data_IF_112936758877
#
_entry.id   IF_112936758877
#
_cell.length_a   1.000
_cell.length_b   1.000
_cell.length_c   1.000
_cell.angle_alpha   90.00
_cell.angle_beta   90.00
_cell.angle_gamma   90.00
#
_symmetry.space_group_name_H-M   'P 1'
#
loop_
_entity.id
_entity.type
_entity.pdbx_description
1 polymer ?
#
# COMPACT_ATOMS: atom_id res chain seq x y z
N UNK A 1 -20.08 8.87 6.58
CA UNK A 1 -19.49 9.95 5.93
C UNK A 1 -19.92 11.30 5.93
N UNK A 2 -18.96 12.13 5.48
CA UNK A 2 -19.69 13.37 5.30
C UNK A 2 -20.07 14.10 4.25
N UNK A 3 -20.29 13.40 2.45
CA UNK A 3 -20.40 13.71 1.32
C UNK A 3 -20.11 12.53 0.50
N UNK A 4 -20.58 13.11 -0.93
CA UNK A 4 -19.60 11.93 -1.64
C UNK A 4 -18.47 11.93 -1.80
N UNK A 5 -17.63 11.17 -2.54
CA UNK A 5 -15.70 11.35 -2.95
C UNK A 5 -15.14 10.32 -2.59
N UNK A 6 -13.93 10.31 -2.65
CA UNK A 6 -13.04 8.94 -2.15
C UNK A 6 -12.95 9.51 -0.61
N UNK A 7 -12.44 8.47 0.01
CA UNK A 7 -12.05 8.69 1.87
C UNK A 7 -11.27 9.86 1.63
N UNK A 8 -11.20 10.74 2.71
CA UNK A 8 -10.36 12.18 3.04
C UNK A 8 -8.58 10.88 3.23
N UNK A 9 -9.26 10.63 3.98
CA UNK A 9 -7.95 9.39 3.93
C UNK A 9 -7.04 9.10 2.98
N UNK A 10 -5.60 9.36 3.07
CA UNK A 10 -4.71 8.49 2.41
C UNK A 10 -4.23 7.01 2.58
N UNK A 11 -5.65 6.35 2.24
CA UNK A 11 -5.71 5.06 1.93
C UNK A 11 -5.51 4.52 0.52
N UNK A 12 -5.87 3.36 0.18
CA UNK A 12 -6.03 2.62 -1.37
C UNK A 12 -6.25 3.43 -2.68
N UNK A 13 -7.48 4.18 -2.50
CA UNK A 13 -7.99 5.04 -3.36
C UNK A 13 -7.04 5.69 -3.61
N UNK A 14 -6.70 7.11 -2.54
CA UNK A 14 -6.15 8.27 -2.89
C UNK A 14 -4.58 7.41 -3.06
N UNK A 15 -3.85 6.61 -2.99
CA UNK A 15 -2.68 6.01 -3.59
C UNK A 15 -2.75 5.70 -4.93
N UNK A 16 -3.89 5.10 -5.28
CA UNK A 16 -4.27 4.83 -6.60
C UNK A 16 -4.36 5.75 -7.49
N UNK A 17 -5.21 6.90 -7.33
CA UNK A 17 -5.15 8.39 -8.08
C UNK A 17 -3.83 8.67 -8.42
N UNK A 18 -2.88 8.89 -7.24
CA UNK A 18 -1.49 9.40 -7.10
C UNK A 18 -0.91 8.39 -8.44
N UNK A 19 -1.11 6.58 -8.01
CA UNK A 19 -0.20 5.90 -8.70
C UNK A 19 -0.73 6.35 -10.36
N UNK A 20 -1.87 6.67 -10.70
CA UNK A 20 -2.13 6.29 -12.17
C UNK A 20 -1.73 7.88 -12.82
N UNK A 21 -1.61 9.26 -12.02
CA UNK A 21 -0.58 10.11 -12.39
C UNK A 21 0.21 10.53 -12.58
N UNK A 22 1.28 9.82 -11.93
CA UNK A 22 2.54 9.96 -11.92
C UNK A 22 3.00 8.59 -12.54
N UNK A 23 2.51 7.73 -12.95
CA UNK A 23 2.55 6.85 -14.19
C UNK A 23 1.94 7.03 -15.19
N UNK A 24 1.52 8.18 -15.72
CA UNK A 24 1.33 9.31 -16.62
C UNK A 24 0.09 8.00 -17.46
N UNK A 25 -0.77 7.58 -16.59
CA UNK A 25 -2.35 7.67 -17.24
C UNK A 25 -3.32 8.29 -16.59
N UNK A 26 -3.16 9.29 -15.84
CA UNK A 26 -4.25 10.50 -15.04
C UNK A 26 -3.81 11.67 -16.41
N UNK A 27 -4.67 12.33 -17.10
CA UNK A 27 -4.29 13.72 -17.59
C UNK A 27 -3.77 14.61 -16.26
N UNK A 28 -2.44 15.65 -16.75
CA UNK A 28 -1.88 16.32 -15.47
C UNK A 28 -3.21 17.14 -14.82
N UNK A 29 -2.76 16.98 -13.52
CA UNK A 29 -3.42 17.76 -12.82
C UNK A 29 -5.02 17.49 -11.86
N UNK A 30 -5.17 16.20 -12.53
CA UNK A 30 -6.61 15.17 -12.48
C UNK A 30 -6.88 14.67 -11.25
N UNK A 31 -6.12 14.84 -10.47
CA UNK A 31 -5.92 13.48 -9.38
C UNK A 31 -6.29 14.82 -8.05
N UNK A 32 -7.61 14.42 -6.82
CA UNK A 32 -7.48 15.14 -5.72
C UNK A 32 -8.35 16.18 -6.57
N UNK A 33 -8.68 16.27 -7.42
CA UNK A 33 -9.71 17.61 -7.94
C UNK A 33 -11.75 16.56 -6.77
N UNK A 34 -12.20 17.51 -6.52
CA UNK A 34 -13.18 17.54 -5.59
C UNK A 34 -14.51 16.85 -7.00
N UNK A 35 -14.94 15.67 -6.53
CA UNK A 35 -16.13 15.74 -7.28
C UNK A 35 -17.41 16.26 -6.99
N UNK A 36 -18.46 16.80 -8.12
CA UNK A 36 -19.37 17.53 -8.36
C UNK A 36 -19.18 18.85 -8.68
N UNK A 37 -17.73 19.45 -8.71
CA UNK A 37 -17.23 20.15 -9.03
C UNK A 37 -17.21 20.84 -10.98
N UNK A 38 -17.59 21.94 -11.27
CA UNK A 38 -17.54 22.03 -12.65
C UNK A 38 -16.23 21.82 -13.16
N UNK A 39 -14.82 22.29 -12.28
CA UNK A 39 -13.80 21.58 -12.67
C UNK A 39 -13.24 20.26 -12.93
N UNK A 40 -14.22 18.96 -12.22
CA UNK A 40 -13.81 17.95 -12.50
C UNK A 40 -15.15 17.37 -13.77
N UNK A 41 -15.69 18.29 -13.96
CA UNK A 41 -16.79 17.78 -15.00
C UNK A 41 -15.44 18.18 -16.48
N UNK A 42 -14.88 19.53 -16.37
CA UNK A 42 -14.23 19.80 -17.69
C UNK A 42 -12.93 18.99 -17.53
N UNK A 43 -12.34 18.19 -16.53
CA UNK A 43 -11.92 17.39 -16.84
C UNK A 43 -12.14 15.81 -17.64
N UNK A 44 -12.99 15.49 -17.02
CA UNK A 44 -13.85 14.50 -17.36
C UNK A 44 -13.81 14.78 -19.08
N UNK A 45 -14.80 15.63 -19.16
CA UNK A 45 -14.52 15.97 -20.84
C UNK A 45 -13.25 16.33 -21.61
N UNK A 46 -12.05 16.69 -20.93
CA UNK A 46 -11.03 16.31 -21.71
C UNK A 46 -10.39 15.47 -21.47
N UNK A 47 -10.48 14.45 -20.68
CA UNK A 47 -9.61 12.73 -20.68
C UNK A 47 -10.70 12.32 -22.03
N UNK A 48 -11.65 12.37 -21.91
CA UNK A 48 -12.36 11.53 -23.38
C UNK A 48 -12.11 12.34 -24.45
N UNK A 49 -11.59 13.65 -24.57
CA UNK A 49 -11.13 14.05 -26.08
C UNK A 49 -9.89 13.71 -25.98
N UNK A 50 -8.80 13.62 -24.88
CA UNK A 50 -7.57 12.90 -25.11
C UNK A 50 -7.58 11.66 -25.20
N UNK A 51 -8.01 10.88 -24.57
CA UNK A 51 -8.75 9.40 -25.10
C UNK A 51 -8.53 9.29 -26.85
N UNK A 52 -9.73 9.98 -27.56
CA UNK A 52 -9.80 9.95 -28.72
C UNK A 52 -8.79 10.46 -29.43
N UNK A 53 -7.96 11.53 -29.06
CA UNK A 53 -6.77 11.81 -29.99
C UNK A 53 -5.50 11.01 -29.61
N UNK A 54 -5.49 10.26 -28.91
CA UNK A 54 -4.36 9.02 -29.08
C UNK A 54 -4.13 7.70 -28.86
N UNK A 55 -5.65 7.46 -30.22
CA UNK A 55 -6.37 6.62 -31.01
C UNK A 55 -4.95 6.14 -32.72
N UNK A 56 -5.36 4.72 -32.41
CA UNK A 56 -4.46 4.67 -33.81
C UNK A 56 -4.94 4.55 -34.91
N UNK A 57 -6.00 6.02 -34.68
CA UNK A 57 -6.83 6.70 -36.15
C UNK A 57 -5.64 8.12 -36.17
N UNK A 58 -5.10 8.69 -34.95
CA UNK A 58 -4.78 9.87 -34.63
C UNK A 58 -3.50 9.67 -35.20
N UNK A 59 -2.64 10.97 -34.74
CA UNK A 59 -1.08 11.28 -35.18
C UNK A 59 -0.47 11.45 -33.89
N UNK A 60 -1.14 10.89 -32.88
CA UNK A 60 -0.49 10.42 -31.51
C UNK A 60 -0.57 9.05 -30.96
N UNK A 61 0.10 7.94 -31.68
CA UNK A 61 -1.00 6.65 -31.10
C UNK A 61 -0.09 6.09 -29.89
N UNK A 62 -1.16 6.46 -28.29
CA UNK A 62 -0.34 6.11 -27.51
C UNK A 62 -1.41 4.87 -26.54
N UNK A 63 -0.31 3.87 -27.27
CA UNK A 63 -1.35 2.49 -26.69
C UNK A 63 -0.83 2.11 -25.37
N UNK A 64 -1.54 2.11 -24.40
CA UNK A 64 -1.47 1.76 -22.75
C UNK A 64 0.10 0.64 -22.59
N UNK A 65 0.04 -0.65 -23.59
CA UNK A 65 1.22 -1.86 -23.85
C UNK A 65 2.12 -1.10 -23.87
N UNK A 66 2.46 -0.24 -24.49
CA UNK A 66 3.77 0.73 -24.87
C UNK A 66 3.98 1.82 -23.85
N UNK A 67 3.12 2.24 -23.59
CA UNK A 67 2.85 3.65 -22.48
C UNK A 67 3.61 3.20 -21.20
N UNK A 68 3.02 2.23 -20.78
CA UNK A 68 3.83 2.06 -19.19
C UNK A 68 4.94 0.53 -19.53
N UNK A 69 5.93 1.30 -19.08
CA UNK A 69 6.99 0.08 -19.20
C UNK A 69 7.41 0.28 -17.81
N UNK A 70 8.88 -0.25 -17.79
CA UNK A 70 9.74 -0.47 -16.08
C UNK A 70 9.79 1.07 -15.40
N UNK A 71 10.05 2.19 -16.31
CA UNK A 71 10.38 3.33 -16.04
C UNK A 71 8.75 4.05 -15.14
N UNK A 72 7.90 3.80 -15.70
CA UNK A 72 6.85 3.76 -15.68
C UNK A 72 6.07 3.47 -14.07
N UNK A 73 6.30 2.17 -14.16
CA UNK A 73 6.03 1.13 -12.70
C UNK A 73 7.28 2.05 -11.67
N UNK A 74 8.91 2.29 -11.80
CA UNK A 74 9.39 2.59 -11.06
C UNK A 74 8.88 4.18 -10.22
N UNK A 75 8.53 4.95 -11.59
CA UNK A 75 7.87 6.03 -11.10
C UNK A 75 6.53 5.58 -9.84
N UNK A 76 5.64 4.80 -10.29
CA UNK A 76 4.76 4.22 -9.40
C UNK A 76 5.40 3.81 -7.82
N UNK A 77 6.22 3.40 -8.01
CA UNK A 77 6.96 2.69 -6.22
C UNK A 77 7.79 4.10 -6.01
N UNK A 78 7.81 4.55 -6.59
CA UNK A 78 8.72 5.95 -5.99
C UNK A 78 7.74 7.11 -5.81
N UNK A 79 6.38 7.58 -6.07
CA UNK A 79 5.27 8.07 -5.86
C UNK A 79 4.78 7.38 -4.66
N UNK A 80 4.77 6.04 -4.46
CA UNK A 80 4.04 5.26 -3.16
C UNK A 80 4.59 5.18 -1.82
N UNK A 81 6.09 5.35 -1.90
CA UNK A 81 7.44 6.04 -0.92
C UNK A 81 6.90 7.28 -0.67
N UNK A 82 7.25 7.94 -1.86
CA UNK A 82 7.19 9.78 -1.24
C UNK A 82 6.29 10.30 -0.66
N UNK A 83 4.73 9.75 -0.42
CA UNK A 83 3.72 9.91 -0.30
C UNK A 83 3.05 9.06 0.54
N UNK A 84 4.08 7.70 1.45
CA UNK A 84 3.78 7.06 2.55
C UNK A 84 2.41 6.30 2.17
N UNK A 85 2.22 5.63 0.88
CA UNK A 85 0.78 5.09 0.28
C UNK A 85 0.73 3.76 0.73
N UNK A 86 -0.73 3.26 0.39
CA UNK A 86 -1.36 2.04 1.01
C UNK A 86 0.05 0.78 1.04
N UNK A 87 0.17 0.09 1.55
CA UNK A 87 0.65 -1.17 1.65
C UNK A 87 0.09 -2.27 0.51
N UNK A 88 -1.33 -2.07 0.29
CA UNK A 88 -2.13 -2.71 -0.59
C UNK A 88 -1.18 -2.18 -2.12
N UNK A 89 -0.49 -1.67 -2.28
CA UNK A 89 0.06 -1.44 -3.70
C UNK A 89 0.95 -2.00 -3.60
N UNK A 90 1.67 -2.33 -2.56
CA UNK A 90 2.57 -3.90 -3.08
C UNK A 90 2.09 -5.08 -3.68
N UNK A 91 0.66 -5.47 -3.63
CA UNK A 91 0.09 -6.43 -4.47
C UNK A 91 -0.65 -5.85 -5.94
N UNK A 92 -1.17 -4.69 -5.62
CA UNK A 92 -1.41 -4.23 -6.77
C UNK A 92 -0.52 -3.62 -8.16
N UNK A 93 0.94 -3.08 -7.85
CA UNK A 93 1.73 -2.64 -8.63
C UNK A 93 2.43 -3.73 -9.62
N UNK A 94 2.43 -4.86 -8.54
CA UNK A 94 2.84 -5.96 -8.95
C UNK A 94 2.23 -7.05 -10.27
N UNK A 95 0.58 -7.03 -9.42
CA UNK A 95 -0.24 -7.18 -10.97
C UNK A 95 -0.38 -6.62 -11.85
N UNK A 96 -0.14 -5.41 -11.99
CA UNK A 96 -0.40 -4.29 -12.69
C UNK A 96 1.25 -4.34 -13.81
N UNK A 97 2.18 -4.66 -12.72
CA UNK A 97 3.38 -4.56 -13.72
C UNK A 97 3.42 -6.04 -14.54
N UNK A 98 3.10 -6.82 -13.88
CA UNK A 98 2.51 -8.41 -14.65
C UNK A 98 1.96 -8.62 -15.67
N UNK A 99 0.35 -7.27 -15.67
CA UNK A 99 -0.45 -7.72 -16.88
C UNK A 99 0.36 -6.38 -17.92
N UNK A 100 1.66 -6.17 -17.75
CA UNK A 100 2.21 -5.34 -18.54
C UNK A 100 3.81 -6.33 -19.08
N UNK A 101 3.53 -7.32 -18.44
CA UNK A 101 4.72 -8.13 -18.77
C UNK A 101 5.86 -7.51 -18.28
N UNK A 102 5.93 -7.18 -17.13
CA UNK A 102 7.24 -6.44 -16.35
C UNK A 102 7.13 -7.20 -15.29
N UNK A 103 8.10 -7.87 -14.40
CA UNK A 103 8.78 -8.12 -13.29
C UNK A 103 9.16 -7.37 -12.18
N UNK A 104 8.30 -7.08 -11.12
CA UNK A 104 8.07 -6.46 -10.04
C UNK A 104 8.15 -6.74 -8.69
N UNK A 105 9.28 -7.23 -7.77
CA UNK A 105 9.31 -7.80 -7.05
C UNK A 105 8.82 -6.80 -5.43
N UNK A 106 8.57 -7.17 -4.46
CA UNK A 106 8.96 -6.52 -2.87
C UNK A 106 10.36 -6.48 -2.57
N UNK A 107 11.12 -6.89 -2.83
CA UNK A 107 12.80 -6.51 -2.84
C UNK A 107 12.64 -5.55 -4.09
N UNK A 108 12.43 -5.41 -5.01
CA UNK A 108 12.48 -3.92 -5.60
C UNK A 108 11.85 -2.63 -4.79
N UNK A 109 10.67 -3.47 -4.28
CA UNK A 109 9.91 -2.19 -3.77
C UNK A 109 10.57 -1.41 -2.61
N UNK A 110 11.00 -2.60 -1.75
CA UNK A 110 11.80 -2.67 -0.25
C UNK A 110 13.33 -1.25 -0.66
N UNK A 111 14.16 -1.96 -1.53
CA UNK A 111 15.06 -1.27 -1.90
C UNK A 111 15.27 0.09 -2.64
N UNK A 112 14.03 0.75 -3.53
CA UNK A 112 13.78 1.85 -3.81
C UNK A 112 13.10 2.70 -2.43
N UNK A 113 12.75 1.96 -1.01
CA UNK A 113 12.11 2.47 -0.10
C UNK A 113 13.35 3.55 0.43
N UNK A 114 14.63 2.82 0.85
CA UNK A 114 15.89 2.80 0.74
C UNK A 114 16.60 4.80 0.46
N UNK A 115 15.96 4.74 -0.61
CA UNK A 115 16.74 5.63 -1.62
C UNK A 115 15.58 6.74 -2.41
N UNK A 116 14.16 6.75 -1.60
CA UNK A 116 12.92 7.57 -1.90
C UNK A 116 12.56 8.46 -0.54
N UNK A 117 12.77 9.68 -0.05
CA UNK A 117 12.33 9.91 1.16
C UNK A 117 10.65 10.49 1.20
N UNK A 118 10.76 10.11 2.17
CA UNK A 118 8.79 11.00 2.85
C UNK A 118 8.46 11.54 2.41
N UNK A 119 7.90 12.48 1.86
CA UNK A 119 7.77 14.23 1.52
C UNK A 119 6.14 14.33 1.97
N UNK A 120 5.40 13.14 2.39
CA UNK A 120 3.59 14.05 2.46
C UNK A 120 3.73 13.03 4.08
N UNK A 121 2.59 13.95 4.84
CA UNK A 121 1.96 13.47 6.12
C UNK A 121 0.42 13.58 6.24
N UNK A 122 -0.04 12.63 5.43
CA UNK A 122 -1.50 12.55 5.20
C UNK A 122 -2.14 11.65 5.91
N UNK A 123 -3.10 11.84 6.55
CA UNK A 123 -3.78 10.62 7.39
C UNK A 123 -3.75 9.82 6.96
N UNK A 124 -3.46 7.86 7.49
CA UNK A 124 -3.36 8.28 9.18
C UNK A 124 -1.65 9.16 9.60
N UNK A 125 -1.00 8.78 8.60
CA UNK A 125 0.65 9.04 8.88
C UNK A 125 0.92 10.62 9.40
N UNK A 126 -0.25 11.83 9.35
CA UNK A 126 -0.60 12.65 10.01
C UNK A 126 -2.00 13.03 10.61
N UNK A 127 -2.39 14.10 10.77
CA UNK A 127 -3.36 14.70 10.95
C UNK A 127 -4.27 14.84 9.38
N UNK A 128 -3.34 15.88 8.32
CA UNK A 128 -3.57 16.29 7.59
C UNK A 128 -4.89 15.37 6.49
N UNK A 129 -6.33 16.04 5.90
CA UNK A 129 -6.75 15.31 4.59
C UNK A 129 -6.15 15.34 3.71
N UNK A 130 -6.43 14.38 2.74
CA UNK A 130 -6.18 14.78 1.22
C UNK A 130 -6.58 16.12 0.60
N UNK A 131 -7.64 16.79 1.09
CA UNK A 131 -7.48 18.32 0.65
C UNK A 131 -6.82 19.43 1.06
N UNK A 132 -6.21 18.98 2.72
CA UNK A 132 -4.89 19.62 2.84
C UNK A 132 -3.37 19.33 2.01
N UNK A 133 -3.61 17.78 1.70
CA UNK A 133 -2.00 18.07 0.62
C UNK A 133 -2.29 18.63 -0.27
N UNK A 134 -3.60 18.70 -1.32
CA UNK A 134 -3.64 19.43 -2.73
C UNK A 134 -3.54 20.80 -2.20
N UNK A 135 -3.44 21.33 -1.30
CA UNK A 135 -3.95 22.98 -0.87
C UNK A 135 -2.60 23.49 -0.74
N UNK A 136 -1.47 22.13 0.22
CA UNK A 136 -0.01 22.78 -0.15
C UNK A 136 1.14 22.61 -1.19
N UNK A 137 0.31 21.87 -2.20
CA UNK A 137 0.59 22.45 -3.43
C UNK A 137 0.72 20.96 -4.42
N UNK A 138 -0.02 19.63 -3.34
CA UNK A 138 -0.86 18.40 -4.13
C UNK A 138 0.60 17.83 -5.21
N UNK A 139 0.23 17.04 -5.51
CA UNK A 139 0.34 16.06 -6.66
C UNK A 139 1.93 16.41 -7.88
N UNK A 140 1.31 17.93 -8.18
CA UNK A 140 2.17 18.67 -9.24
C UNK A 140 3.54 18.84 -8.31
N UNK A 141 3.63 19.69 -7.41
CA UNK A 141 4.37 19.97 -6.47
C UNK A 141 5.33 18.57 -5.89
N UNK A 142 4.69 17.71 -6.03
CA UNK A 142 5.28 16.22 -5.55
C UNK A 142 6.22 15.59 -6.72
N UNK A 143 5.29 15.62 -7.91
CA UNK A 143 6.51 15.57 -9.07
C UNK A 143 7.83 16.28 -9.53
N UNK A 144 7.43 17.64 -9.16
CA UNK A 144 8.41 18.75 -9.89
C UNK A 144 9.73 18.19 -8.83
N UNK A 145 9.50 18.36 -7.43
CA UNK A 145 10.40 18.28 -6.28
C UNK A 145 11.20 17.03 -6.91
N UNK A 146 10.70 15.59 -7.36
CA UNK A 146 10.95 14.49 -7.20
C UNK A 146 11.73 14.92 -8.91
N UNK A 147 11.52 15.01 -9.45
CA UNK A 147 12.12 14.98 -11.12
C UNK A 147 13.60 15.89 -10.74
N UNK A 148 13.23 17.29 -10.02
CA UNK A 148 14.43 18.32 -10.18
C UNK A 148 15.57 17.71 -9.06
N UNK A 149 15.37 16.25 -8.12
CA UNK A 149 16.22 15.66 -7.23
C UNK A 149 16.76 14.32 -8.16
N UNK A 150 16.28 14.10 -9.28
CA UNK A 150 16.56 13.03 -10.28
C UNK A 150 15.98 11.59 -9.77
N UNK A 151 14.90 11.72 -8.83
CA UNK A 151 14.12 10.34 -8.56
C UNK A 151 13.17 9.72 -9.30
N UNK A 152 12.70 10.83 -10.21
CA UNK A 152 12.00 10.23 -11.01
C UNK A 152 12.06 10.41 -12.68
N UNK A 153 11.89 8.88 -13.14
CA UNK A 153 12.34 9.44 -14.43
C UNK A 153 11.36 9.83 -15.48
N UNK A 154 12.09 10.96 -16.05
CA UNK A 154 11.60 12.28 -16.91
C UNK A 154 11.34 11.96 -18.46
N UNK A 155 12.08 10.22 -18.66
CA UNK A 155 12.14 9.65 -20.38
C UNK A 155 11.06 8.71 -20.32
N UNK A 156 9.82 9.60 -19.80
CA UNK A 156 8.49 7.91 -19.98
C UNK A 156 7.54 8.86 -20.99
N UNK A 157 6.56 8.14 -21.40
CA UNK A 157 5.85 7.93 -22.39
C UNK A 157 4.04 8.42 -21.32
N UNK A 158 3.70 9.04 -21.36
CA UNK A 158 2.34 9.26 -20.75
C UNK A 158 1.12 9.29 -21.86
N UNK A 159 0.11 9.67 -20.84
CA UNK A 159 -1.21 9.88 -21.54
C UNK A 159 -1.39 11.22 -22.11
N UNK A 160 0.03 12.03 -21.64
CA UNK A 160 -0.17 13.78 -21.91
C UNK A 160 1.34 13.52 -22.88
N UNK A 161 1.47 12.36 -23.74
CA UNK A 161 2.73 12.93 -24.79
C UNK A 161 4.03 12.55 -23.83
N UNK A 162 5.40 12.86 -24.57
CA UNK A 162 6.33 12.38 -23.56
C UNK A 162 7.27 13.37 -22.71
N UNK A 163 7.41 12.64 -21.45
CA UNK A 163 7.50 13.17 -20.29
C UNK A 163 7.13 13.05 -19.13
N UNK A 164 7.45 13.41 -18.38
CA UNK A 164 6.99 13.20 -16.50
C UNK A 164 6.55 14.75 -16.60
N UNK A 165 7.44 16.02 -16.90
CA UNK A 165 7.86 17.44 -16.06
C UNK A 165 6.40 17.96 -16.70
N UNK A 166 5.61 18.00 -17.51
CA UNK A 166 3.99 18.50 -17.71
C UNK A 166 3.29 18.01 -16.32
N UNK A 167 3.61 16.70 -15.56
CA UNK A 167 2.47 16.85 -14.58
C UNK A 167 2.76 17.93 -13.64
N UNK A 168 4.21 18.17 -13.84
CA UNK A 168 4.41 19.55 -12.53
C UNK A 168 3.31 20.24 -12.45
N UNK A 169 1.96 20.72 -12.32
CA UNK A 169 1.06 21.43 -12.54
C UNK A 169 -0.21 21.60 -11.25
N UNK A 170 -0.79 22.90 -11.52
CA UNK A 170 -2.15 22.35 -11.13
C UNK A 170 -3.35 22.91 -11.98
N UNK A 171 -4.24 21.86 -12.28
CA UNK A 171 -5.47 22.07 -12.76
C UNK A 171 -6.33 23.26 -12.23
N UNK A 172 -6.99 24.54 -12.84
CA UNK A 172 -7.90 25.39 -13.01
C UNK A 172 -8.97 25.16 -13.83
N UNK A 173 -10.05 25.75 -13.18
CA UNK A 173 -11.24 26.19 -14.39
C UNK A 173 -10.98 27.46 -14.88
N UNK A 174 -11.11 27.59 -16.71
CA UNK A 174 -10.17 28.52 -16.95
C UNK A 174 -12.10 29.27 -17.23
N UNK A 175 -11.89 30.51 -17.89
CA UNK A 175 -13.36 31.20 -17.87
C UNK A 175 -13.86 30.65 -18.45
N UNK A 176 -13.49 30.12 -19.84
CA UNK A 176 -14.91 28.99 -20.98
C UNK A 176 -15.07 27.91 -20.67
N UNK A 177 -14.81 27.57 -19.12
CA UNK A 177 -15.44 26.53 -18.48
C UNK A 177 -14.36 25.21 -18.84
N UNK A 178 -13.31 25.37 -19.73
CA UNK A 178 -12.32 24.38 -20.14
C UNK A 178 -11.33 24.41 -18.53
N UNK A 179 -10.34 23.54 -18.99
CA UNK A 179 -9.29 23.21 -17.89
C UNK A 179 -7.85 23.79 -18.32
N UNK A 180 -7.47 24.78 -17.49
CA UNK A 180 -5.93 25.82 -17.66
C UNK A 180 -5.29 25.03 -16.34
N UNK A 181 -3.84 24.72 -17.03
CA UNK A 181 -2.66 24.22 -16.46
C UNK A 181 -1.89 25.11 -15.99
N UNK A 182 -1.56 25.66 -14.45
CA UNK A 182 -0.68 26.87 -14.06
C UNK A 182 0.17 25.85 -13.33
N UNK A 183 1.28 26.26 -13.91
CA UNK A 183 2.65 25.37 -12.90
C UNK A 183 2.61 25.43 -11.34
N UNK A 184 3.13 24.19 -10.83
CA UNK A 184 3.15 23.76 -9.75
C UNK A 184 3.92 24.82 -8.38
N UNK A 185 3.10 25.20 -7.61
CA UNK A 185 3.88 25.94 -6.64
C UNK A 185 5.24 26.18 -6.40
N UNK A 186 6.14 27.21 -6.33
CA UNK A 186 7.60 26.82 -6.28
C UNK A 186 7.52 26.47 -5.00
N UNK A 187 7.27 27.16 -3.74
CA UNK A 187 6.97 26.72 -2.25
C UNK A 187 5.74 25.74 -2.05
N UNK A 188 6.09 25.01 -1.10
CA UNK A 188 5.08 24.28 -0.23
C UNK A 188 3.87 25.13 0.32
N UNK A 189 2.31 24.95 0.52
CA UNK A 189 1.65 26.11 1.18
C UNK A 189 1.25 25.15 2.64
N UNK A 190 2.01 24.19 3.16
CA UNK A 190 2.46 23.71 4.40
C UNK A 190 3.31 22.46 4.46
N UNK A 191 4.57 23.26 4.82
CA UNK A 191 5.89 22.11 5.25
C UNK A 191 5.53 21.01 6.10
N UNK A 192 4.15 21.06 7.19
CA UNK A 192 3.91 19.58 7.68
C UNK A 192 3.00 18.51 7.27
N UNK A 193 2.60 19.10 6.02
CA UNK A 193 1.95 17.95 5.16
C UNK A 193 2.44 17.64 4.34
N UNK A 194 3.31 18.48 3.21
CA UNK A 194 3.52 18.38 2.37
C UNK A 194 4.73 18.79 2.31
N UNK A 195 6.11 18.30 2.48
CA UNK A 195 7.81 18.76 2.66
C UNK A 195 8.41 19.04 1.12
N UNK A 196 9.16 19.92 1.41
CA UNK A 196 10.34 19.81 0.11
C UNK A 196 11.41 18.61 0.32
N UNK A 197 11.93 18.06 -0.97
CA UNK A 197 12.63 17.14 -0.70
C UNK A 197 13.94 17.28 0.25
N UNK A 198 14.54 18.29 0.34
CA UNK A 198 15.51 18.36 0.94
C UNK A 198 15.42 19.01 2.92
N UNK A 199 14.13 18.62 2.91
CA UNK A 199 13.49 18.49 4.20
C UNK A 199 12.58 17.61 4.65
N UNK A 200 12.73 16.14 3.87
CA UNK A 200 11.74 15.05 3.75
C UNK A 200 11.54 14.92 5.57
N UNK A 201 10.60 14.65 5.96
CA UNK A 201 10.00 13.68 6.94
C UNK A 201 11.01 13.11 7.63
N UNK A 202 11.11 11.77 6.90
CA UNK A 202 12.38 10.46 7.03
C UNK A 202 12.82 11.14 5.40
N UNK A 203 14.11 9.74 5.57
CA UNK A 203 15.41 9.82 4.33
C UNK A 203 14.98 8.94 3.50
N UNK A 204 13.88 7.81 4.52
CA UNK A 204 13.41 6.60 3.49
C UNK A 204 11.67 6.68 3.14
N UNK A 205 11.17 5.98 2.39
CA UNK A 205 9.59 5.70 2.21
C UNK A 205 8.97 5.00 3.77
N UNK A 206 9.77 4.24 4.15
CA UNK A 206 9.23 3.21 4.92
C UNK A 206 8.24 2.15 5.24
N UNK A 207 8.62 1.44 3.66
CA UNK A 207 8.26 0.25 3.59
C UNK A 207 9.39 -0.53 3.60
N UNK A 208 9.39 -2.10 3.72
CA UNK A 208 10.01 -2.99 3.58
C UNK A 208 9.63 -4.48 3.49
N UNK A 209 11.19 -5.36 3.06
CA UNK A 209 10.39 -6.68 2.99
C UNK A 209 11.05 -7.18 4.55
N UNK A 210 10.22 -7.92 4.83
CA UNK A 210 10.84 -8.74 5.91
C UNK A 210 11.06 -10.01 5.58
N UNK A 211 12.07 -11.17 5.92
CA UNK A 211 12.27 -12.43 5.52
C UNK A 211 13.08 -12.78 6.60
N UNK A 212 12.99 -14.64 6.78
CA UNK A 212 13.10 -15.26 8.16
C UNK A 212 12.74 -17.10 7.97
N UNK A 213 12.34 -17.11 8.68
CA UNK A 213 12.55 -18.82 9.19
C UNK A 213 10.77 -18.74 8.73
N UNK A 214 9.70 -17.35 9.21
CA UNK A 214 8.03 -17.50 8.74
C UNK A 214 7.94 -17.43 7.42
N UNK A 215 9.12 -17.08 6.51
CA UNK A 215 8.70 -16.94 5.13
C UNK A 215 9.02 -15.53 4.74
N UNK A 216 7.91 -14.63 3.67
CA UNK A 216 8.44 -13.59 3.37
C UNK A 216 7.29 -12.21 3.88
N UNK A 217 7.22 -11.39 4.07
CA UNK A 217 6.41 -10.42 4.54
C UNK A 217 6.77 -8.98 4.12
N UNK A 218 5.52 -8.06 4.41
CA UNK A 218 5.70 -6.81 4.17
C UNK A 218 5.59 -5.80 5.25
N UNK A 219 6.58 -4.91 5.99
CA UNK A 219 5.96 -4.01 7.09
C UNK A 219 6.13 -2.60 6.23
N UNK A 220 5.62 -1.48 7.10
CA UNK A 220 5.31 -0.20 6.67
C UNK A 220 6.15 0.50 8.11
N UNK A 221 6.99 0.64 8.42
CA UNK A 221 7.71 1.63 9.36
C UNK A 221 7.79 3.13 9.38
N UNK A 222 7.05 4.04 8.82
CA UNK A 222 6.83 5.32 8.43
C UNK A 222 5.64 5.93 9.82
N UNK A 223 4.76 5.27 10.49
CA UNK A 223 4.31 5.80 11.61
C UNK A 223 4.96 4.73 12.63
N UNK A 224 5.64 4.10 12.92
CA UNK A 224 6.56 3.61 13.80
C UNK A 224 7.45 3.85 14.36
N UNK A 225 7.33 4.42 15.43
CA UNK A 225 8.58 5.01 16.31
C UNK A 225 9.87 3.83 16.38
N UNK A 226 11.42 4.13 16.36
CA UNK A 226 12.20 3.44 16.23
C UNK A 226 12.06 2.65 17.87
N UNK A 227 12.01 2.78 18.60
CA UNK A 227 11.65 2.42 19.86
C UNK A 227 10.73 0.86 19.81
N UNK A 228 10.07 0.81 18.78
CA UNK A 228 8.66 -0.17 18.28
C UNK A 228 9.27 -1.03 17.22
N UNK A 229 10.43 -0.53 16.48
CA UNK A 229 10.73 -1.20 15.04
C UNK A 229 11.10 -3.06 15.36
N UNK A 230 11.85 -3.40 16.52
CA UNK A 230 11.87 -4.84 17.25
C UNK A 230 11.19 -4.72 17.97
N UNK A 231 10.44 -5.96 18.41
CA UNK A 231 9.51 -6.67 18.99
C UNK A 231 10.34 -7.42 19.20
N UNK A 232 10.45 -8.59 20.10
CA UNK A 232 10.59 -9.91 20.48
C UNK A 232 9.66 -10.34 21.97
N UNK A 233 8.84 -11.15 21.39
CA UNK A 233 7.48 -11.67 22.42
C UNK A 233 7.08 -12.45 22.29
N UNK A 234 6.19 -13.45 23.13
CA UNK A 234 5.26 -14.98 22.83
C UNK A 234 4.39 -14.43 22.04
N UNK A 235 4.08 -15.16 20.99
CA UNK A 235 2.73 -15.30 20.43
C UNK A 235 1.14 -15.07 20.62
N UNK A 236 0.60 -14.76 20.83
CA UNK A 236 -0.75 -14.76 21.03
C UNK A 236 -1.59 -15.45 19.01
N UNK A 237 -1.97 -16.31 19.44
CA UNK A 237 -2.56 -16.98 18.11
C UNK A 237 -3.81 -17.04 17.83
N UNK A 238 -4.05 -16.45 17.25
CA UNK A 238 -5.84 -16.35 16.33
C UNK A 238 -6.29 -16.50 15.39
N UNK A 239 -7.16 -17.16 14.75
CA UNK A 239 -7.88 -17.54 13.39
C UNK A 239 -8.39 -16.70 12.71
N UNK A 240 -8.82 -15.69 13.27
CA UNK A 240 -9.61 -14.27 12.88
C UNK A 240 -9.65 -13.55 13.64
N UNK A 241 -10.13 -11.96 12.84
CA UNK A 241 -9.96 -11.02 13.90
C UNK A 241 -10.61 -10.91 15.11
N UNK A 242 -12.15 -11.46 14.92
CA UNK A 242 -13.11 -11.31 15.88
C UNK A 242 -12.25 -12.23 16.88
N UNK A 243 -11.76 -13.40 16.71
CA UNK A 243 -11.30 -13.54 18.06
C UNK A 243 -10.01 -12.80 18.52
N UNK A 244 -9.53 -12.28 18.25
CA UNK A 244 -8.98 -11.21 18.92
C UNK A 244 -9.34 -9.66 19.52
N UNK A 245 -10.28 -9.37 19.00
CA UNK A 245 -11.15 -8.82 19.83
C UNK A 245 -12.05 -8.99 21.11
N UNK A 246 -12.45 -10.54 20.97
CA UNK A 246 -13.40 -10.82 22.07
C UNK A 246 -12.18 -11.23 23.29
N UNK A 247 -11.13 -11.67 22.93
CA UNK A 247 -9.91 -11.64 23.65
C UNK A 247 -9.39 -10.11 25.01
N UNK A 248 -9.51 -9.35 23.75
CA UNK A 248 -9.41 -8.12 24.31
C UNK A 248 -10.90 -8.01 25.26
N UNK A 249 -11.37 -7.58 24.62
CA UNK A 249 -12.94 -7.10 25.63
C UNK A 249 -13.04 -8.19 26.92
N UNK A 250 -12.51 -9.54 27.09
CA UNK A 250 -12.44 -10.43 28.28
C UNK A 250 -10.98 -9.70 28.84
N UNK A 251 -10.68 -8.95 28.46
CA UNK A 251 -9.25 -8.46 29.71
C UNK A 251 -8.29 -9.37 29.40
N UNK A 252 -8.28 -10.21 28.30
CA UNK A 252 -7.02 -11.69 28.41
C UNK A 252 -5.41 -11.25 27.31
N UNK A 253 -5.74 -10.40 27.13
CA UNK A 253 -4.24 -9.40 26.18
C UNK A 253 -3.73 -8.35 27.76
N UNK A 254 -2.81 -9.43 27.61
CA UNK A 254 -1.89 -8.99 29.18
C UNK A 254 -0.44 -9.31 28.84
N UNK A 255 0.84 -8.61 29.38
CA UNK A 255 1.88 -8.42 29.11
C UNK A 255 2.41 -8.49 27.37
N UNK A 256 3.20 -8.52 27.16
CA UNK A 256 3.87 -7.87 25.81
C UNK A 256 3.69 -9.54 25.03
N UNK A 257 3.51 -8.74 23.66
CA UNK A 257 3.00 -10.09 23.02
C UNK A 257 3.10 -9.65 21.60
N UNK A 258 2.84 -10.85 20.40
CA UNK A 258 2.96 -10.31 19.14
C UNK A 258 1.73 -10.98 18.74
N UNK A 259 0.51 -10.38 18.26
CA UNK A 259 -0.81 -11.22 17.69
C UNK A 259 -0.55 -11.95 16.32
N UNK A 260 -1.15 -13.08 16.43
CA UNK A 260 -0.74 -13.73 15.14
C UNK A 260 -1.77 -14.49 14.35
N UNK A 261 -2.62 -13.64 13.58
CA UNK A 261 -3.32 -14.14 12.81
C UNK A 261 -3.42 -14.68 11.63
N UNK A 262 -4.25 -16.11 11.62
CA UNK A 262 -3.65 -16.53 10.51
C UNK A 262 -4.92 -16.64 9.57
N UNK A 263 -4.91 -17.44 8.82
CA UNK A 263 -6.36 -18.49 7.88
C UNK A 263 -6.79 -16.63 7.50
N UNK A 264 -6.27 -15.95 6.58
CA UNK A 264 -6.59 -14.58 6.39
C UNK A 264 -5.90 -14.38 4.99
N UNK A 265 -5.66 -14.97 4.50
CA UNK A 265 -4.69 -14.61 3.47
C UNK A 265 -5.59 -15.21 1.92
N UNK A 266 -5.24 -14.50 0.51
CA UNK A 266 -5.89 -14.87 -0.30
C UNK A 266 -6.29 -16.39 -0.53
N UNK A 267 -5.79 -17.16 -0.66
CA UNK A 267 -6.82 -18.81 -0.93
C UNK A 267 -7.62 -19.06 0.36
N UNK A 268 -7.21 -18.42 1.65
CA UNK A 268 -7.92 -18.78 2.76
C UNK A 268 -9.68 -18.05 2.92
N UNK A 269 -9.81 -16.82 3.01
CA UNK A 269 -10.40 -15.91 2.77
C UNK A 269 -10.82 -15.01 1.45
N UNK A 270 -10.27 -14.70 0.75
CA UNK A 270 -10.25 -14.01 -0.49
C UNK A 270 -9.25 -12.30 0.35
N UNK A 271 -8.36 -12.78 1.42
CA UNK A 271 -7.53 -11.63 2.04
C UNK A 271 -8.29 -10.15 2.37
N UNK A 272 -9.18 -10.42 3.30
CA UNK A 272 -10.49 -8.86 3.63
C UNK A 272 -9.02 -8.62 4.24
N UNK A 273 -9.76 -6.79 4.63
CA UNK A 273 -8.64 -5.87 5.35
C UNK A 273 -9.00 -6.10 6.91
N UNK A 274 -8.10 -6.89 7.94
CA UNK A 274 -8.47 -6.63 9.04
C UNK A 274 -8.54 -5.35 10.16
N UNK A 275 -9.37 -4.23 9.34
CA UNK A 275 -9.35 -3.08 10.19
C UNK A 275 -9.88 -3.04 11.68
N UNK A 276 -10.15 -3.85 11.96
CA UNK A 276 -10.54 -4.12 13.52
C UNK A 276 -9.65 -4.20 14.67
N UNK A 277 -8.27 -4.59 13.97
CA UNK A 277 -7.33 -4.93 14.62
C UNK A 277 -6.39 -3.95 15.20
N UNK A 278 -6.33 -2.65 14.27
CA UNK A 278 -5.35 -1.31 14.55
C UNK A 278 -5.76 -0.54 16.28
N UNK A 279 -7.32 -0.70 16.39
CA UNK A 279 -7.84 -0.09 17.21
C UNK A 279 -7.49 -0.63 18.57
N UNK A 280 -7.67 -2.29 18.49
CA UNK A 280 -7.17 -3.03 19.79
C UNK A 280 -5.52 -2.79 20.02
N UNK A 281 -4.35 -3.12 18.95
CA UNK A 281 -3.31 -3.11 19.15
C UNK A 281 -2.89 -1.70 19.50
N UNK A 282 -3.49 -0.82 18.79
CA UNK A 282 -3.15 0.86 19.18
C UNK A 282 -3.35 1.19 20.75
N UNK A 283 -4.73 0.84 21.17
CA UNK A 283 -4.79 1.08 22.54
C UNK A 283 -4.03 -0.09 23.70
N UNK A 284 -3.65 -0.84 23.16
CA UNK A 284 -2.65 -2.03 24.88
C UNK A 284 -1.41 -1.16 24.12
N UNK A 285 -0.92 -0.66 23.10
CA UNK A 285 0.40 -0.01 23.02
C UNK A 285 0.66 1.00 23.59
N UNK A 286 -0.35 2.00 24.02
CA UNK A 286 -0.62 3.32 24.26
C UNK A 286 -0.82 2.94 26.32
N UNK A 287 -1.16 1.65 26.55
CA UNK A 287 -1.30 0.90 27.66
C UNK A 287 0.52 0.84 27.95
N UNK A 288 1.33 1.20 27.50
CA UNK A 288 2.72 0.70 27.15
C UNK A 288 3.51 -0.73 26.62
N UNK A 289 2.37 -1.44 26.63
CA UNK A 289 2.73 -2.73 26.25
C UNK A 289 3.46 -2.59 24.62
N UNK A 290 4.70 -3.97 24.58
CA UNK A 290 4.94 -3.57 23.35
C UNK A 290 4.20 -5.04 22.64
N UNK A 291 3.47 -4.93 21.27
CA UNK A 291 2.42 -5.47 21.00
C UNK A 291 3.30 -5.25 19.26
N UNK A 292 3.11 -6.13 18.49
CA UNK A 292 3.22 -6.30 16.76
C UNK A 292 2.37 -7.28 16.85
N UNK A 293 1.63 -7.43 15.29
CA UNK A 293 1.16 -7.97 14.36
C UNK A 293 1.83 -9.05 13.38
N UNK A 294 1.17 -10.16 13.16
CA UNK A 294 2.04 -11.05 12.18
C UNK A 294 0.65 -11.52 11.49
N UNK A 295 0.51 -11.58 10.34
CA UNK A 295 -0.75 -11.95 9.33
C UNK A 295 -0.23 -12.44 8.10
N UNK A 296 -1.04 -13.48 7.64
CA UNK A 296 -0.97 -14.03 6.37
C UNK A 296 -1.76 -13.02 5.15
N UNK A 297 -2.93 -12.41 5.77
CA UNK A 297 -3.93 -11.25 5.21
C UNK A 297 -3.43 -9.86 5.64
N UNK A 298 -3.99 -9.34 5.39
CA UNK A 298 -3.83 -7.36 5.30
C UNK A 298 -4.71 -7.01 6.50
N UNK A 299 -4.00 -5.51 6.42
CA UNK A 299 -4.58 -4.20 7.03
C UNK A 299 -5.14 -3.25 6.19
N UNK A 300 -5.70 -2.38 6.45
CA UNK A 300 -6.12 -1.67 5.43
C UNK A 300 -5.56 -0.47 4.60
N UNK A 301 -4.05 -0.90 4.35
CA UNK A 301 -3.28 -0.19 4.04
C UNK A 301 -2.58 1.23 4.87
N UNK A 302 -3.68 1.50 5.68
CA UNK A 302 -2.91 2.56 6.63
C UNK A 302 -2.11 2.15 7.58
N UNK A 303 -0.58 3.16 7.83
CA UNK A 303 0.16 2.87 8.60
C UNK A 303 -0.53 3.20 9.96
N UNK A 304 -0.61 1.90 10.59
CA UNK A 304 -0.29 2.42 12.48
C UNK A 304 0.58 2.43 13.12
N UNK A 305 0.39 3.27 14.24
CA UNK A 305 1.84 3.17 15.07
C UNK A 305 2.68 1.72 15.90
N UNK A 306 1.70 0.70 15.35
CA UNK A 306 2.37 -0.42 16.14
C UNK A 306 2.53 -1.40 14.70
N UNK A 307 4.22 -1.71 14.59
CA UNK A 307 4.55 -3.27 14.32
C UNK A 307 3.83 -4.19 13.25
N UNK A 308 3.81 -4.13 12.36
CA UNK A 308 2.67 -5.13 11.23
C UNK A 308 3.25 -6.08 10.20
N UNK A 309 3.84 -7.34 10.31
CA UNK A 309 4.51 -7.91 9.37
C UNK A 309 2.78 -8.47 8.39
N UNK A 310 2.49 -8.17 7.45
CA UNK A 310 1.07 -8.35 6.80
C UNK A 310 1.80 -9.13 5.48
N UNK A 311 0.54 -9.33 4.79
CA UNK A 311 0.99 -10.76 3.42
C UNK A 311 2.17 -11.53 3.90
N UNK A 312 2.03 -12.00 5.00
CA UNK A 312 2.75 -13.62 5.50
C UNK A 312 3.02 -14.65 4.43
N UNK A 313 3.70 -14.89 3.54
CA UNK A 313 4.16 -15.71 2.91
C UNK A 313 4.59 -16.43 2.33
N UNK A 314 4.63 -18.33 2.46
CA UNK A 314 3.01 -18.60 2.24
C UNK A 314 2.27 -18.96 3.51
N UNK A 315 0.95 -18.42 2.88
CA UNK A 315 -0.32 -18.27 3.87
C UNK A 315 -0.53 -19.67 4.06
N UNK A 316 -1.37 -19.66 5.38
CA UNK A 316 -1.68 -20.54 6.50
C UNK A 316 -2.03 -22.06 5.88
N UNK A 317 -2.86 -21.60 4.99
CA UNK A 317 -3.89 -22.90 4.19
C UNK A 317 -2.99 -23.33 3.25
N UNK A 318 -1.69 -23.01 3.12
CA UNK A 318 -0.81 -23.39 1.71
C UNK A 318 0.27 -24.25 3.03
N UNK A 319 0.41 -24.75 4.03
CA UNK A 319 1.04 -25.55 5.23
C UNK A 319 2.20 -23.97 4.94
N UNK A 320 1.90 -23.06 5.43
CA UNK A 320 3.39 -21.96 5.32
C UNK A 320 3.20 -21.84 6.51
N UNK A 321 4.65 -21.25 7.00
CA UNK A 321 5.38 -21.64 8.59
C UNK A 321 4.59 -21.06 9.54
N UNK A 322 3.65 -20.06 9.39
CA UNK A 322 3.16 -19.43 10.13
C UNK A 322 2.03 -20.05 10.71
N UNK A 323 1.44 -21.03 9.79
CA UNK A 323 -0.06 -22.46 10.87
C UNK A 323 1.11 -23.37 11.26
N UNK A 324 2.38 -22.93 11.93
CA UNK A 324 3.17 -23.85 12.68
C UNK A 324 3.36 -23.17 14.08
N UNK A 325 2.78 -21.85 14.09
CA UNK A 325 3.30 -21.26 15.29
C UNK A 325 1.86 -21.96 16.60
N UNK A 326 2.68 -21.64 17.79
CA UNK A 326 1.78 -21.88 19.13
C UNK A 326 1.98 -20.73 19.74
N UNK A 327 0.74 -20.61 20.78
CA UNK A 327 0.72 -19.84 21.71
C UNK A 327 1.79 -19.95 22.78
N UNK A 328 2.67 -19.08 23.24
CA UNK A 328 4.06 -18.35 24.09
C UNK A 328 5.15 -18.57 22.78
N UNK A 329 5.09 -19.32 21.65
CA UNK A 329 6.43 -19.15 21.11
C UNK A 329 7.09 -17.95 20.82
N UNK A 330 8.29 -17.85 21.22
CA UNK A 330 8.67 -16.30 21.18
C UNK A 330 8.96 -15.97 19.25
N UNK A 331 8.27 -14.73 19.11
CA UNK A 331 8.59 -14.88 17.84
C UNK A 331 9.30 -13.01 17.68
N UNK A 332 10.62 -12.57 16.90
CA UNK A 332 10.89 -11.66 16.62
C UNK A 332 10.83 -11.05 15.42
N UNK A 333 9.82 -9.78 15.79
CA UNK A 333 9.76 -9.00 14.09
C UNK A 333 10.80 -7.59 14.30
N UNK A 334 11.61 -8.04 13.90
CA UNK A 334 12.89 -7.10 13.08
C UNK A 334 12.46 -5.97 12.05
N UNK A 335 12.20 -4.63 12.19
CA UNK A 335 11.84 -3.87 10.62
C UNK A 335 13.21 -2.91 10.79
N UNK A 336 14.04 -3.22 11.54
CA UNK A 336 15.27 -2.54 11.03
C UNK A 336 16.46 -3.63 10.33
N UNK A 337 16.29 -4.53 10.65
CA UNK A 337 17.22 -5.68 10.00
C UNK A 337 16.10 -5.97 8.95
N UNK A 338 14.62 -6.36 8.57
CA UNK A 338 13.88 -6.75 7.57
C UNK A 338 14.12 -8.06 8.22
N UNK A 339 13.71 -8.75 9.27
CA UNK A 339 13.74 -10.10 9.71
C UNK A 339 12.37 -10.22 10.50
N UNK A 340 11.87 -11.77 10.03
CA UNK A 340 10.62 -12.22 11.21
C UNK A 340 11.11 -13.75 10.74
N UNK A 341 11.23 -14.04 12.62
CA UNK A 341 11.16 -15.07 12.82
C UNK A 341 10.38 -15.27 14.13
N UNK A 342 10.79 -17.42 14.09
CA UNK A 342 9.72 -17.69 15.47
C UNK A 342 11.13 -18.77 15.71
N UNK A 343 11.41 -18.25 17.33
CA UNK A 343 12.64 -18.69 18.15
C UNK A 343 12.62 -19.93 18.59
N UNK A 344 12.00 -20.97 17.64
CA UNK A 344 12.17 -22.15 17.99
C UNK A 344 12.96 -22.96 17.17
N UNK A 345 13.73 -24.18 17.94
CA UNK A 345 14.44 -24.56 17.15
C UNK A 345 13.86 -25.47 15.77
N UNK A 346 14.93 -25.30 14.57
CA UNK A 346 13.97 -25.43 13.27
C UNK A 346 13.74 -26.94 13.36
N UNK A 347 14.39 -27.97 13.75
CA UNK A 347 13.80 -29.52 13.59
C UNK A 347 12.59 -29.63 14.55
N UNK A 348 12.55 -28.99 15.29
CA UNK A 348 11.41 -28.96 16.09
C UNK A 348 9.95 -27.80 15.49
N UNK A 349 10.54 -27.18 14.89
CA UNK A 349 9.23 -26.04 14.13
C UNK A 349 8.82 -26.96 13.28
N UNK A 350 9.91 -27.63 12.45
CA UNK A 350 9.52 -28.24 11.05
C UNK A 350 8.67 -29.71 11.41
N UNK A 351 8.80 -30.26 12.77
CA UNK A 351 8.10 -31.20 12.85
C UNK A 351 6.55 -30.88 13.19
N UNK A 352 6.16 -29.77 13.80
CA UNK A 352 4.99 -29.36 14.34
C UNK A 352 4.36 -29.80 13.33
N UNK A 353 2.70 -29.85 13.78
CA UNK A 353 1.73 -30.13 12.46
C UNK A 353 1.22 -28.98 12.52
N UNK A 354 0.56 -28.58 11.50
CA UNK A 354 -0.22 -27.44 10.86
C UNK A 354 -1.34 -27.07 11.58
N UNK A 355 -1.98 -25.98 12.36
CA UNK A 355 -3.50 -25.88 12.74
C UNK A 355 -4.44 -26.39 11.73
N UNK A 356 -5.12 -26.92 12.33
CA UNK A 356 -6.53 -27.24 11.15
C UNK A 356 -7.81 -26.01 12.07
N UNK A 357 -7.94 -26.00 10.03
CA UNK A 357 -9.02 -24.37 10.81
C UNK A 357 -10.27 -24.91 9.79
N UNK A 358 -11.54 -24.83 10.47
CA UNK A 358 -12.65 -25.09 9.76
C UNK A 358 -12.95 -23.88 8.83
N UNK A 359 -12.81 -23.73 7.84
CA UNK A 359 -12.90 -22.39 6.49
C UNK A 359 -14.30 -22.75 5.59
N UNK A 360 -14.95 -23.77 5.98
CA UNK A 360 -15.90 -23.97 5.31
C UNK A 360 -17.17 -22.77 5.05
N UNK A 361 -17.48 -21.80 6.45
CA UNK A 361 -17.85 -21.08 6.15
C UNK A 361 -17.24 -19.60 5.59
N UNK A 362 -16.48 -19.67 5.10
CA UNK A 362 -15.62 -18.62 3.82
C UNK A 362 -16.09 -19.13 2.69
N UNK A 363 -16.66 -20.65 2.34
CA UNK A 363 -16.95 -20.71 1.04
C UNK A 363 -18.14 -20.52 0.20
N UNK A 364 -19.19 -20.01 1.31
CA UNK A 364 -20.41 -20.47 0.41
C UNK A 364 -20.90 -18.63 1.41
N UNK A 365 -22.19 -18.65 0.99
CA UNK A 365 -23.15 -17.42 1.39
C UNK A 365 -22.55 -16.34 0.66
N UNK A 366 -23.58 -15.22 0.75
CA UNK A 366 -23.02 -13.54 -0.31
C UNK A 366 -22.47 -13.65 -1.40
N UNK A 367 -22.46 -15.04 -2.14
CA UNK A 367 -21.98 -14.90 -3.59
C UNK A 367 -20.53 -15.37 -3.70
N UNK A 368 -19.86 -16.00 -2.33
CA UNK A 368 -18.91 -16.06 -2.36
C UNK A 368 -18.45 -17.68 -2.75
N UNK A 369 -19.59 -17.94 -3.24
CA UNK A 369 -19.46 -19.67 -4.35
C UNK A 369 -19.21 -18.99 -6.14
N UNK A 370 -19.60 -18.00 -6.28
CA UNK A 370 -19.35 -17.33 -7.58
C UNK A 370 -17.63 -17.20 -7.99
N UNK A 371 -17.06 -17.00 -6.28
CA UNK A 371 -15.43 -16.76 -6.91
C UNK A 371 -14.07 -17.77 -6.34
N UNK A 372 -15.15 -19.22 -5.83
CA UNK A 372 -14.24 -20.27 -5.77
C UNK A 372 -13.49 -20.85 -6.67
N UNK A 373 -13.30 -20.67 -7.80
CA UNK A 373 -12.36 -20.45 -8.94
C UNK A 373 -11.46 -20.12 -8.59
N UNK A 374 -11.37 -18.07 -8.20
CA UNK A 374 -10.30 -17.25 -8.27
C UNK A 374 -9.84 -17.97 -7.19
N UNK A 375 -10.31 -18.09 -6.37
CA UNK A 375 -10.14 -18.48 -5.17
C UNK A 375 -9.04 -19.28 -5.20
N UNK A 376 -9.36 -20.49 -5.39
CA UNK A 376 -8.79 -21.53 -6.03
C UNK A 376 -6.88 -21.46 -6.80
N UNK A 377 -7.28 -20.49 -7.61
CA UNK A 377 -6.87 -19.81 -8.66
C UNK A 377 -5.61 -19.08 -8.46
N UNK A 378 -5.97 -17.94 -7.19
CA UNK A 378 -5.26 -16.96 -6.86
C UNK A 378 -3.63 -17.19 -6.35
N UNK A 379 -2.93 -16.64 -7.16
CA UNK A 379 -1.21 -16.63 -6.40
C UNK A 379 -0.89 -16.18 -4.94
N UNK A 380 0.02 -16.30 -4.54
CA UNK A 380 0.78 -15.56 -3.59
C UNK A 380 1.01 -14.50 -3.45
N UNK A 381 0.48 -13.80 -2.14
CA UNK A 381 0.75 -12.22 -2.29
C UNK A 381 1.78 -11.51 -2.79
N UNK A 382 3.29 -12.29 -2.87
CA UNK A 382 4.17 -11.60 -3.12
C UNK A 382 4.25 -11.52 -4.36
N UNK A 383 3.52 -12.63 -5.23
CA UNK A 383 3.51 -12.51 -6.56
C UNK A 383 1.92 -11.65 -6.69
N UNK A 384 1.77 -10.56 -6.43
CA UNK A 384 0.19 -9.81 -6.47
C UNK A 384 -0.77 -10.33 -6.37
N UNK A 385 -0.95 -11.38 -5.65
CA UNK A 385 -2.21 -12.18 -5.36
C UNK A 385 -2.84 -12.83 -6.74
N UNK A 386 -2.27 -12.72 -7.84
CA UNK A 386 -3.39 -12.32 -9.55
C UNK A 386 -4.19 -14.23 -9.58
N UNK A 387 -5.13 -13.78 -10.10
CA UNK A 387 -5.51 -15.10 -10.21
C UNK A 387 -5.57 -15.86 -11.89
N UNK A 388 -4.65 -15.03 -12.82
CA UNK A 388 -4.61 -15.05 -13.77
C UNK A 388 -3.03 -15.00 -14.89
N UNK A 389 -2.05 -15.32 -15.02
CA UNK A 389 -0.92 -15.76 -15.36
C UNK A 389 0.11 -14.66 -14.21
N UNK A 390 1.11 -15.46 -13.58
CA UNK A 390 2.21 -15.29 -13.40
C UNK A 390 3.11 -15.77 -14.67
N UNK A 391 3.53 -14.90 -15.04
CA UNK A 391 4.77 -15.31 -16.22
C UNK A 391 6.44 -16.20 -15.36
#
# INVERSE_FOLDING_TARGET
YHGPGTCTFYGTANSNQMLMEIMGLHTPGASFVNPGTPLRDALTREAARRALSITALGNDYTPVGRMIDERSIVNGVVGLHATGGSTNHTIHLIAMAAAAGIALTWQDISDLSEAVPLLARVYPNGLADVNHFHAAGGLGFLIRELLDEGILHEDVQTVWGEGLRPYAVEARLGADGGVVREASPLESGDEKVLAPFKKAFQPTGGLKVLGGNLGHAVIKTSAVKPERRVIEAPAKVFDSQQGLNDAFKAGTLTGDFIAVIRFQGPKANGMPELHKLTTVLGILQDRGQRVALVTDGRMSGASGKVPAAIHVTPEAVEDGPIARIHDGDIIRLDADAGTLEVLVPGAEFALRRTADADLIGNEFGFGRELFAGFRQLVGRADHGAAAFGNA
#
